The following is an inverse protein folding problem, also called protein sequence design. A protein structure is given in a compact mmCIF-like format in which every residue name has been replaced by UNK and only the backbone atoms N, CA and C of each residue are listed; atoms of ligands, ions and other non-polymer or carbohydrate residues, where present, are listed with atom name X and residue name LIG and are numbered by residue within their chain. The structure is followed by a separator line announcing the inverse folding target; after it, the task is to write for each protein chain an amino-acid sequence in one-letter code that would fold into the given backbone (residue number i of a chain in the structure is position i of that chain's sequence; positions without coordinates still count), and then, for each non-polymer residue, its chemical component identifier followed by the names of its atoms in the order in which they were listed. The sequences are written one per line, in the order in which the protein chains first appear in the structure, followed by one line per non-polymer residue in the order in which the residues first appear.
data_IF_311392855141
#
_entry.id   IF_311392855141
#
_cell.length_a   1.000
_cell.length_b   1.000
_cell.length_c   1.000
_cell.angle_alpha   90.00
_cell.angle_beta   90.00
_cell.angle_gamma   90.00
#
_symmetry.space_group_name_H-M   'P 1'
#
loop_
_entity.id
_entity.type
_entity.pdbx_description
1 polymer ?
#
# COMPACT_ATOMS: atom_id res chain seq x y z
N UNK A 1 -40.44 18.79 13.62
CA UNK A 1 -39.73 17.27 14.30
C UNK A 1 -38.01 17.96 14.03
N UNK A 2 -37.73 17.67 14.96
CA UNK A 2 -35.82 17.82 15.46
C UNK A 2 -35.04 17.99 14.43
N UNK A 3 -34.35 18.54 14.57
CA UNK A 3 -32.67 18.42 13.61
C UNK A 3 -31.65 17.10 14.01
N UNK A 4 -32.77 15.97 12.88
CA UNK A 4 -31.91 14.42 12.73
C UNK A 4 -30.53 15.03 12.72
N UNK A 5 -29.72 14.71 13.62
CA UNK A 5 -28.16 15.03 12.66
C UNK A 5 -27.42 13.12 12.43
N UNK A 6 -28.04 12.31 12.64
CA UNK A 6 -27.93 11.05 12.87
C UNK A 6 -28.69 9.81 12.28
N UNK A 7 -28.90 9.51 12.06
CA UNK A 7 -30.36 8.13 11.57
C UNK A 7 -29.95 6.97 10.62
N UNK A 8 -30.03 5.76 11.54
CA UNK A 8 -29.46 4.40 12.10
C UNK A 8 -31.01 3.81 11.22
N UNK A 9 -30.46 2.85 10.16
CA UNK A 9 -32.12 2.12 9.79
C UNK A 9 -31.39 0.61 9.56
N UNK A 10 -31.47 -0.12 10.63
CA UNK A 10 -31.53 -1.11 11.03
C UNK A 10 -32.88 -2.37 10.87
N UNK A 11 -32.56 -3.59 10.35
CA UNK A 11 -33.53 -4.73 10.07
C UNK A 11 -34.78 -4.34 9.62
N UNK A 12 -35.05 -3.22 8.67
CA UNK A 12 -36.24 -2.95 8.29
C UNK A 12 -36.14 -3.14 6.83
N UNK A 13 -37.57 -3.59 6.47
CA UNK A 13 -38.04 -3.64 5.30
C UNK A 13 -38.34 -2.96 4.84
N UNK A 14 -37.72 -1.83 4.02
CA UNK A 14 -37.48 -0.49 3.45
C UNK A 14 -36.63 -0.95 2.09
N UNK A 15 -37.75 -0.64 0.70
CA UNK A 15 -37.34 -0.49 -0.13
C UNK A 15 -36.33 0.25 -1.13
N UNK A 16 -36.64 1.63 -0.59
CA UNK A 16 -36.16 2.85 -1.28
C UNK A 16 -36.52 3.80 -0.14
N UNK A 17 -35.44 4.68 0.14
CA UNK A 17 -36.22 6.06 0.70
C UNK A 17 -36.94 6.70 0.33
N UNK A 18 -37.97 7.39 0.92
CA UNK A 18 -39.17 8.02 0.20
C UNK A 18 -38.37 9.72 0.17
N UNK A 19 -38.63 10.40 -0.66
CA UNK A 19 -38.56 11.90 -1.48
C UNK A 19 -38.62 12.64 -0.32
N UNK A 20 -39.22 12.27 0.86
CA UNK A 20 -39.54 13.59 2.43
C UNK A 20 -38.32 13.13 3.21
N UNK A 21 -37.08 12.13 3.04
CA UNK A 21 -35.77 12.21 3.03
C UNK A 21 -34.99 13.63 3.42
N UNK A 22 -35.27 13.83 1.80
CA UNK A 22 -34.71 15.72 1.90
C UNK A 22 -35.07 16.21 3.13
N UNK A 23 -36.05 16.73 3.36
CA UNK A 23 -36.17 17.20 4.58
C UNK A 23 -35.52 16.92 6.12
N UNK A 24 -34.44 16.08 6.19
CA UNK A 24 -33.50 15.96 6.89
C UNK A 24 -32.35 16.80 6.78
N UNK A 25 -32.53 18.19 6.79
CA UNK A 25 -31.85 19.19 6.13
C UNK A 25 -30.40 18.90 7.04
N UNK A 26 -30.28 18.44 8.33
CA UNK A 26 -29.32 18.79 9.78
C UNK A 26 -28.72 17.48 9.93
N UNK A 27 -29.11 16.37 8.55
CA UNK A 27 -28.47 14.88 8.82
C UNK A 27 -27.38 14.96 8.39
N UNK A 28 -26.03 14.67 8.86
CA UNK A 28 -24.72 14.50 8.35
C UNK A 28 -24.50 12.93 8.76
N UNK A 29 -24.78 12.07 9.34
CA UNK A 29 -24.54 10.55 9.36
C UNK A 29 -25.89 9.83 9.21
N UNK A 30 -25.38 8.74 7.79
CA UNK A 30 -27.01 8.13 7.50
C UNK A 30 -26.05 6.73 8.15
N UNK A 31 -26.75 5.67 8.37
CA UNK A 31 -26.43 4.03 8.58
C UNK A 31 -27.47 3.22 8.40
N UNK A 32 -26.83 1.95 7.49
CA UNK A 32 -27.78 1.78 6.57
C UNK A 32 -27.28 0.07 7.00
N UNK A 33 -28.44 -1.17 7.73
CA UNK A 33 -28.13 -2.48 7.71
C UNK A 33 -29.63 -2.87 7.46
N UNK A 34 -30.01 -2.89 6.17
CA UNK A 34 -31.24 -3.61 5.91
C UNK A 34 -31.50 -4.46 4.77
N UNK A 35 -32.30 -5.39 4.99
CA UNK A 35 -32.77 -6.01 3.83
C UNK A 35 -33.46 -5.73 2.41
N UNK A 36 -32.85 -5.48 1.21
CA UNK A 36 -33.38 -4.49 0.08
C UNK A 36 -33.56 -3.22 0.45
N UNK A 37 -32.30 -2.35 0.06
CA UNK A 37 -32.30 -1.06 -0.04
C UNK A 37 -31.30 -0.30 -1.32
N UNK A 38 -32.16 0.48 -2.13
CA UNK A 38 -31.54 1.43 -2.99
C UNK A 38 -31.81 2.46 -2.48
N UNK A 39 -30.40 3.12 -2.72
CA UNK A 39 -30.01 4.32 -2.45
C UNK A 39 -30.02 4.86 -3.98
N UNK A 40 -30.12 6.53 -4.30
CA UNK A 40 -30.07 7.14 -5.38
C UNK A 40 -29.44 8.47 -4.79
N UNK A 41 -29.10 9.70 -5.72
CA UNK A 41 -28.56 10.54 -5.11
C UNK A 41 -28.93 11.38 -4.72
N UNK A 42 -30.80 10.99 -3.94
CA UNK A 42 -31.42 12.00 -3.37
C UNK A 42 -31.26 11.74 -1.88
N UNK A 43 -30.02 11.12 -1.23
CA UNK A 43 -29.26 10.61 -0.32
C UNK A 43 -27.82 11.50 0.06
N UNK A 44 -27.53 12.52 -1.00
CA UNK A 44 -26.58 13.45 -1.03
C UNK A 44 -26.58 15.06 -0.87
N UNK A 45 -27.59 15.04 0.14
CA UNK A 45 -27.98 16.21 0.72
C UNK A 45 -26.64 17.33 1.43
N UNK A 46 -26.79 18.35 1.22
CA UNK A 46 -25.24 19.07 1.60
C UNK A 46 -24.87 19.09 2.50
N UNK A 47 -25.67 18.79 4.37
CA UNK A 47 -24.69 18.71 4.74
C UNK A 47 -24.69 17.31 5.50
N UNK A 48 -24.61 16.02 4.37
CA UNK A 48 -24.30 14.65 4.45
C UNK A 48 -22.59 14.19 4.48
N UNK A 49 -22.15 13.92 6.15
CA UNK A 49 -20.49 13.87 5.60
C UNK A 49 -20.53 12.46 5.27
N UNK A 50 -21.15 11.28 6.10
CA UNK A 50 -21.24 9.91 5.97
C UNK A 50 -21.96 9.12 5.61
N UNK A 51 -22.06 8.16 4.76
CA UNK A 51 -23.04 6.79 4.83
C UNK A 51 -22.17 5.58 4.99
N UNK A 52 -22.92 4.78 5.77
CA UNK A 52 -22.46 3.41 6.05
C UNK A 52 -23.43 2.55 5.50
N UNK A 53 -23.21 1.43 4.82
CA UNK A 53 -23.83 0.62 4.52
C UNK A 53 -23.49 -0.96 4.84
N UNK A 54 -23.90 -1.47 5.62
CA UNK A 54 -23.15 -2.65 5.97
C UNK A 54 -24.37 -3.85 6.12
N UNK A 55 -23.94 -5.25 5.91
CA UNK A 55 -24.87 -6.46 5.60
C UNK A 55 -26.16 -6.34 4.10
N UNK A 56 -25.96 -5.66 3.57
CA UNK A 56 -27.22 -5.22 2.30
C UNK A 56 -27.06 -6.24 1.00
N UNK A 57 -27.61 -7.42 0.90
CA UNK A 57 -27.33 -8.22 -0.17
C UNK A 57 -28.00 -8.29 -1.55
N UNK A 58 -29.02 -7.32 -1.42
CA UNK A 58 -29.85 -6.98 -2.35
C UNK A 58 -29.56 -5.57 -2.36
N UNK A 59 -28.36 -4.45 -2.39
CA UNK A 59 -28.24 -3.20 -2.35
C UNK A 59 -28.02 -3.25 -4.22
N UNK A 60 -28.47 -1.28 -4.43
CA UNK A 60 -28.18 -0.89 -6.19
C UNK A 60 -28.21 0.55 -5.64
N UNK A 61 -27.10 0.96 -6.32
CA UNK A 61 -27.41 2.13 -6.59
C UNK A 61 -27.88 2.60 -8.12
N UNK A 62 -28.91 3.44 -7.80
CA UNK A 62 -30.17 3.70 -8.92
C UNK A 62 -30.25 5.05 -9.28
N UNK A 63 -29.62 5.74 -10.91
CA UNK A 63 -29.95 6.73 -11.18
C UNK A 63 -31.02 7.41 -10.94
N UNK A 64 -31.01 8.41 -10.51
CA UNK A 64 -32.60 9.33 -10.68
C UNK A 64 -32.92 9.06 -12.18
N UNK A 65 -33.98 8.52 -12.90
CA UNK A 65 -34.64 8.22 -13.87
C UNK A 65 -34.50 10.23 -14.54
N UNK A 66 -34.22 10.25 -16.07
CA UNK A 66 -33.84 11.20 -16.36
C UNK A 66 -35.00 12.00 -16.68
N UNK A 67 -34.62 13.75 -16.45
CA UNK A 67 -35.63 14.37 -17.62
C UNK A 67 -35.37 15.95 -16.74
N UNK A 68 -35.08 15.76 -15.43
CA UNK A 68 -34.35 17.28 -15.20
C UNK A 68 -33.09 17.67 -14.91
N UNK A 69 -32.28 17.73 -15.81
CA UNK A 69 -31.58 18.83 -16.09
C UNK A 69 -31.81 20.37 -15.45
N UNK A 70 -32.59 19.95 -13.87
CA UNK A 70 -31.78 21.56 -13.06
C UNK A 70 -30.54 21.52 -12.78
N UNK A 71 -29.90 22.68 -13.50
CA UNK A 71 -29.06 22.86 -12.80
C UNK A 71 -28.50 23.16 -11.20
N UNK A 72 -28.80 22.01 -10.77
CA UNK A 72 -28.27 21.67 -8.95
C UNK A 72 -27.34 20.54 -9.12
N UNK A 73 -26.04 20.97 -9.16
CA UNK A 73 -25.26 20.61 -8.62
C UNK A 73 -24.58 20.84 -7.16
N UNK A 74 -25.50 20.02 -6.19
CA UNK A 74 -25.80 19.98 -5.63
C UNK A 74 -24.52 19.48 -4.72
N UNK A 75 -23.56 19.90 -4.27
CA UNK A 75 -22.04 19.74 -3.75
C UNK A 75 -22.45 18.61 -2.24
N UNK A 76 -22.34 17.75 -2.60
CA UNK A 76 -22.33 16.97 -1.64
C UNK A 76 -21.40 17.28 -0.40
N UNK A 77 -21.23 17.54 0.82
CA UNK A 77 -19.97 17.34 1.54
C UNK A 77 -19.78 15.99 2.17
N UNK A 78 -19.94 14.98 1.10
CA UNK A 78 -19.92 13.61 1.83
C UNK A 78 -18.62 13.54 1.86
N UNK A 79 -17.64 13.13 2.85
CA UNK A 79 -16.85 12.81 3.00
C UNK A 79 -16.13 11.56 3.49
N UNK A 80 -16.94 10.48 3.67
CA UNK A 80 -17.13 9.00 3.89
C UNK A 80 -18.13 7.89 3.39
N UNK A 81 -17.34 7.27 2.86
CA UNK A 81 -18.47 6.01 2.33
C UNK A 81 -17.99 4.85 2.69
N UNK A 82 -19.03 3.92 3.22
CA UNK A 82 -18.71 2.89 3.56
C UNK A 82 -19.64 1.93 3.17
N UNK A 83 -19.50 0.62 2.23
CA UNK A 83 -19.74 -0.46 2.02
C UNK A 83 -19.31 -1.50 2.52
N UNK A 84 -19.93 -2.45 3.46
CA UNK A 84 -19.22 -3.75 3.91
C UNK A 84 -20.10 -4.98 4.10
N UNK A 85 -19.73 -5.80 3.83
CA UNK A 85 -20.13 -7.71 3.27
C UNK A 85 -21.53 -7.12 2.58
N UNK A 86 -21.46 -6.09 1.48
CA UNK A 86 -22.66 -6.01 0.71
C UNK A 86 -21.91 -6.38 -0.42
N UNK A 87 -23.34 -6.87 -1.52
CA UNK A 87 -23.13 -7.65 -2.83
C UNK A 87 -22.77 -6.67 -3.97
N UNK A 88 -21.80 -5.58 -4.15
CA UNK A 88 -21.91 -4.95 -4.93
C UNK A 88 -20.91 -5.81 -5.96
N UNK A 89 -21.38 -5.16 -7.33
CA UNK A 89 -20.65 -5.79 -8.82
C UNK A 89 -19.85 -4.35 -9.01
N UNK A 90 -19.62 -4.86 -10.55
CA UNK A 90 -18.81 -3.63 -10.92
C UNK A 90 -20.11 -3.02 -11.97
N UNK A 91 -21.54 -2.83 -12.22
CA UNK A 91 -22.03 -2.22 -12.62
C UNK A 91 -21.88 -1.14 -12.38
N UNK A 92 -21.86 -0.83 -10.34
CA UNK A 92 -21.95 0.26 -9.79
C UNK A 92 -21.00 1.27 -10.44
N UNK A 93 -19.84 1.04 -11.02
CA UNK A 93 -18.91 1.90 -11.47
C UNK A 93 -19.69 2.70 -12.92
N UNK A 94 -20.23 2.04 -13.31
CA UNK A 94 -21.32 2.88 -14.40
C UNK A 94 -22.43 3.42 -14.27
N UNK A 95 -23.01 3.26 -12.99
CA UNK A 95 -23.99 3.71 -12.50
C UNK A 95 -23.68 5.39 -11.62
N UNK A 96 -22.96 5.77 -10.53
CA UNK A 96 -23.30 6.45 -10.16
C UNK A 96 -21.49 6.91 -9.19
N UNK A 97 -20.75 5.49 -9.45
CA UNK A 97 -20.09 5.93 -8.68
C UNK A 97 -19.21 7.20 -8.96
N UNK A 98 -18.91 7.96 -9.85
CA UNK A 98 -18.34 9.44 -10.39
C UNK A 98 -19.20 10.42 -9.10
N UNK A 99 -20.15 10.21 -8.65
CA UNK A 99 -21.22 11.19 -7.84
C UNK A 99 -20.25 11.16 -6.30
N UNK A 100 -19.47 10.51 -6.33
CA UNK A 100 -19.12 10.33 -4.92
C UNK A 100 -17.22 10.86 -5.08
N UNK A 101 -16.77 11.36 -5.95
CA UNK A 101 -15.64 11.67 -6.03
C UNK A 101 -15.15 13.17 -5.30
N UNK A 102 -16.01 13.45 -4.19
CA UNK A 102 -16.00 14.45 -3.14
C UNK A 102 -14.68 13.61 -2.02
N UNK A 103 -15.26 12.39 -2.00
CA UNK A 103 -15.02 11.53 -0.25
C UNK A 103 -13.36 11.62 -0.46
N UNK A 104 -13.71 11.23 0.96
CA UNK A 104 -12.15 11.94 1.31
C UNK A 104 -11.56 10.16 1.64
N UNK A 105 -12.60 9.70 1.89
CA UNK A 105 -12.52 7.95 2.73
C UNK A 105 -13.26 7.27 2.01
N UNK A 106 -13.00 6.27 1.07
CA UNK A 106 -13.35 5.04 0.57
C UNK A 106 -13.46 3.35 0.84
N UNK A 107 -14.60 2.75 1.90
CA UNK A 107 -13.79 1.93 1.99
C UNK A 107 -15.03 0.53 1.41
N UNK A 108 -14.55 -0.57 0.64
CA UNK A 108 -15.52 -1.29 -0.33
C UNK A 108 -14.94 -2.41 0.87
N UNK A 109 -15.62 -3.35 1.93
CA UNK A 109 -15.15 -4.40 2.40
C UNK A 109 -16.16 -5.29 2.21
N UNK A 110 -14.65 -6.64 1.85
CA UNK A 110 -16.05 -7.88 1.93
C UNK A 110 -17.13 -7.73 0.36
N UNK A 111 -16.44 -6.87 -0.25
CA UNK A 111 -17.74 -6.99 -1.83
C UNK A 111 -17.02 -7.84 -3.17
N UNK A 112 -17.98 -7.86 -3.94
CA UNK A 112 -17.53 -8.86 -4.82
C UNK A 112 -17.16 -7.75 -6.31
N UNK A 113 -16.50 -6.50 -6.28
CA UNK A 113 -16.19 -5.93 -7.23
C UNK A 113 -14.85 -6.90 -7.77
N UNK A 114 -15.10 -6.56 -9.23
CA UNK A 114 -13.36 -7.58 -9.77
C UNK A 114 -12.53 -6.38 -10.57
N UNK A 115 -12.73 -5.18 -10.49
CA UNK A 115 -11.55 -3.94 -10.63
C UNK A 115 -11.96 -2.73 -10.01
N UNK A 116 -10.93 -1.94 -9.46
CA UNK A 116 -11.24 -0.63 -9.22
C UNK A 116 -11.05 0.16 -10.70
N UNK A 117 -12.08 1.07 -11.26
CA UNK A 117 -12.16 1.57 -12.52
C UNK A 117 -11.16 2.66 -12.66
N UNK A 118 -11.10 2.86 -13.84
CA UNK A 118 -9.65 3.66 -13.99
C UNK A 118 -10.34 5.29 -13.61
N UNK A 119 -11.55 5.39 -13.95
CA UNK A 119 -12.35 6.85 -13.70
C UNK A 119 -12.19 7.20 -12.27
N UNK A 120 -11.24 6.41 -10.89
CA UNK A 120 -11.08 6.88 -9.54
C UNK A 120 -9.73 7.83 -9.71
N UNK A 121 -9.37 8.00 -10.63
CA UNK A 121 -8.52 8.61 -11.15
C UNK A 121 -8.76 10.14 -11.06
N UNK A 122 -10.10 10.86 -11.00
CA UNK A 122 -11.30 11.93 -10.61
C UNK A 122 -11.03 11.82 -9.53
N UNK A 123 -10.78 10.97 -8.32
CA UNK A 123 -11.21 11.33 -7.53
C UNK A 123 -10.02 11.98 -5.98
N UNK A 124 -10.02 13.17 -6.57
CA UNK A 124 -8.59 14.13 -6.22
C UNK A 124 -8.98 14.35 -4.83
N UNK A 125 -10.18 14.35 -4.20
CA UNK A 125 -9.61 14.47 -2.33
C UNK A 125 -9.96 12.97 -1.55
N UNK A 126 -9.53 11.93 -2.35
CA UNK A 126 -9.84 10.99 -1.51
C UNK A 126 -8.14 10.60 -1.08
N UNK A 127 -8.42 10.69 -0.03
CA UNK A 127 -7.27 9.92 0.52
C UNK A 127 -6.99 8.70 1.60
N UNK A 128 -7.68 7.68 1.53
CA UNK A 128 -7.63 6.80 2.26
C UNK A 128 -8.93 5.55 1.34
N UNK A 129 -8.69 4.21 0.82
CA UNK A 129 -9.19 3.66 0.14
C UNK A 129 -9.22 2.44 0.49
N UNK A 130 -9.87 1.64 1.20
CA UNK A 130 -9.92 0.29 1.72
C UNK A 130 -10.98 -0.87 0.93
N UNK A 131 -10.48 -1.92 0.39
CA UNK A 131 -10.99 -2.60 0.08
C UNK A 131 -10.55 -4.35 0.41
N UNK A 132 -10.16 -4.34 1.35
CA UNK A 132 -9.41 -5.33 2.17
C UNK A 132 -11.03 -6.54 2.52
N UNK A 133 -10.60 -7.72 1.66
CA UNK A 133 -11.73 -8.65 2.04
C UNK A 133 -12.38 -9.15 0.72
N UNK A 134 -11.70 -8.33 -0.15
CA UNK A 134 -12.46 -8.36 -1.65
C UNK A 134 -11.95 -9.39 -2.21
N UNK A 135 -12.77 -10.15 -2.47
CA UNK A 135 -11.26 -11.79 -2.89
C UNK A 135 -11.60 -11.74 -4.18
N UNK A 136 -12.57 -11.37 -4.69
CA UNK A 136 -12.71 -11.42 -6.78
C UNK A 136 -11.90 -10.09 -6.46
N UNK A 137 -11.52 -9.05 -6.39
CA UNK A 137 -10.58 -7.87 -6.97
C UNK A 137 -9.59 -8.70 -7.52
N UNK A 138 -9.54 -8.41 -9.05
CA UNK A 138 -8.55 -8.67 -9.74
C UNK A 138 -7.26 -7.77 -10.73
N UNK A 139 -8.14 -6.36 -10.25
CA UNK A 139 -7.17 -5.86 -11.12
C UNK A 139 -7.28 -3.98 -10.51
N UNK A 140 -6.62 -2.90 -10.53
CA UNK A 140 -6.44 -1.71 -10.45
C UNK A 140 -6.20 -1.23 -11.43
N UNK A 141 -7.07 -0.58 -12.31
CA UNK A 141 -7.21 0.13 -13.35
C UNK A 141 -7.06 1.62 -12.79
N UNK A 142 -7.26 2.29 -11.84
CA UNK A 142 -6.47 3.68 -11.80
C UNK A 142 -6.03 3.62 -10.08
N UNK A 143 -5.74 5.18 -9.74
CA UNK A 143 -5.27 5.17 -8.52
C UNK A 143 -5.55 6.70 -8.25
N UNK A 144 -5.91 6.96 -7.12
CA UNK A 144 -6.37 8.78 -7.25
C UNK A 144 -4.66 8.83 -6.78
N UNK A 145 -4.87 10.64 -6.98
CA UNK A 145 -3.45 11.32 -7.26
C UNK A 145 -2.94 11.97 -5.85
N UNK A 146 -4.13 11.78 -4.79
CA UNK A 146 -4.01 12.56 -3.32
C UNK A 146 -3.91 11.33 -2.28
N UNK A 147 -3.60 9.74 -2.88
CA UNK A 147 -3.90 8.80 -1.72
C UNK A 147 -3.01 8.41 -1.02
N UNK A 148 -2.66 8.82 0.31
CA UNK A 148 -2.54 8.63 1.33
C UNK A 148 -2.22 6.79 1.79
N UNK A 149 -3.60 6.58 2.03
CA UNK A 149 -3.84 5.00 2.86
C UNK A 149 -4.44 4.27 1.49
N UNK A 150 -3.84 2.45 1.23
CA UNK A 150 -4.35 1.99 0.55
C UNK A 150 -4.49 0.50 1.50
N UNK A 151 -5.00 -0.06 1.31
CA UNK A 151 -5.88 -1.31 1.66
C UNK A 151 -6.60 -2.60 1.11
N UNK A 152 -5.86 -3.33 0.69
CA UNK A 152 -6.00 -4.38 0.09
C UNK A 152 -5.51 -5.91 0.45
N UNK A 153 -6.09 -5.60 1.64
CA UNK A 153 -5.88 -7.09 2.74
C UNK A 153 -6.62 -8.29 2.51
N UNK A 154 -6.03 -9.24 2.32
CA UNK A 154 -6.82 -10.42 1.64
C UNK A 154 -7.86 -10.42 0.19
N UNK A 155 -7.48 -9.77 -0.76
CA UNK A 155 -7.61 -9.80 -1.81
C UNK A 155 -6.91 -10.97 -2.55
N UNK A 156 -7.90 -12.05 -2.38
CA UNK A 156 -7.29 -13.38 -3.36
C UNK A 156 -7.24 -13.33 -4.80
N UNK A 157 -7.92 -12.90 -5.22
CA UNK A 157 -7.84 -12.84 -6.67
C UNK A 157 -6.65 -11.76 -7.40
N UNK A 158 -5.88 -10.94 -6.23
CA UNK A 158 -5.66 -9.15 -7.09
C UNK A 158 -4.11 -10.00 -7.41
N UNK A 159 -3.90 -10.23 -8.38
CA UNK A 159 -2.50 -10.18 -8.99
C UNK A 159 -1.50 -9.10 -8.75
N UNK A 160 0.10 -9.53 -9.13
CA UNK A 160 1.47 -8.58 -8.96
C UNK A 160 0.91 -7.83 -10.07
N UNK A 161 0.26 -8.34 -11.42
CA UNK A 161 -0.05 -7.49 -12.80
C UNK A 161 -1.11 -6.52 -12.10
N UNK A 162 -2.20 -7.07 -11.61
CA UNK A 162 -3.19 -6.30 -11.25
C UNK A 162 -3.16 -5.33 -10.33
N UNK A 163 -2.03 -4.89 -9.37
CA UNK A 163 -1.79 -4.41 -8.52
C UNK A 163 -0.53 -3.26 -8.89
N UNK A 164 0.06 -3.48 -9.78
CA UNK A 164 1.13 -2.89 -10.94
C UNK A 164 1.21 -1.48 -10.33
N UNK A 165 0.20 -0.85 -11.01
CA UNK A 165 -0.24 0.70 -10.89
C UNK A 165 0.43 1.19 -9.04
N UNK A 166 0.23 0.39 -8.81
CA UNK A 166 0.58 1.07 -6.92
C UNK A 166 2.26 0.86 -6.46
N UNK A 167 2.58 0.54 -7.32
CA UNK A 167 4.35 0.34 -7.19
C UNK A 167 4.58 1.55 -8.31
N UNK A 168 4.01 2.40 -9.07
CA UNK A 168 4.70 3.39 -9.72
C UNK A 168 5.29 4.77 -8.79
N UNK A 169 6.65 4.81 -9.01
CA UNK A 169 7.66 5.42 -8.60
C UNK A 169 6.83 6.98 -8.36
N UNK A 170 6.04 7.44 -9.57
CA UNK A 170 5.75 9.30 -9.34
C UNK A 170 4.46 8.97 -8.43
N UNK A 171 3.69 8.41 -8.20
CA UNK A 171 2.60 8.09 -7.27
C UNK A 171 3.18 8.23 -6.16
N UNK A 172 4.46 7.78 -5.21
CA UNK A 172 5.52 8.32 -4.18
C UNK A 172 6.33 9.06 -4.11
N UNK A 173 6.23 9.95 -5.11
CA UNK A 173 6.97 11.12 -4.76
C UNK A 173 6.61 12.13 -3.78
N UNK A 174 5.45 12.43 -4.12
CA UNK A 174 4.79 13.72 -3.11
C UNK A 174 3.48 12.92 -2.51
N UNK A 175 3.50 13.75 -1.18
CA UNK A 175 3.00 13.56 -0.01
C UNK A 175 3.22 12.16 0.80
N UNK A 176 2.15 11.51 1.48
CA UNK A 176 1.59 10.24 2.58
C UNK A 176 1.41 9.08 1.76
N UNK A 177 2.50 7.89 2.45
CA UNK A 177 2.26 6.77 1.57
C UNK A 177 2.33 5.56 2.70
N UNK A 178 0.67 4.87 2.63
CA UNK A 178 1.04 3.96 3.51
C UNK A 178 0.06 2.80 2.91
N UNK A 179 0.81 1.93 2.25
CA UNK A 179 -0.44 1.22 1.26
C UNK A 179 0.18 -0.77 1.48
N UNK A 180 -1.22 -1.39 1.96
CA UNK A 180 -0.92 -2.48 2.00
C UNK A 180 -1.59 -3.28 0.55
N UNK A 181 -0.85 -4.26 0.22
CA UNK A 181 -1.43 -4.68 -0.93
C UNK A 181 -1.01 -6.60 -1.30
N UNK A 182 -2.03 -7.02 -2.06
CA UNK A 182 -0.71 -8.53 -2.36
C UNK A 182 0.30 -8.42 -3.61
N UNK A 183 1.45 -9.30 -2.78
CA UNK A 183 2.40 -9.91 -3.71
C UNK A 183 2.95 -8.45 -4.76
N UNK A 184 4.12 -9.35 -5.18
CA UNK A 184 4.75 -8.42 -6.22
C UNK A 184 6.24 -8.64 -5.78
N UNK A 185 6.90 -7.98 -6.54
CA UNK A 185 8.58 -8.11 -6.25
C UNK A 185 9.37 -6.70 -5.75
N UNK A 186 10.07 -6.24 -5.03
CA UNK A 186 10.15 -4.62 -5.01
C UNK A 186 10.93 -4.14 -6.57
N UNK A 187 9.90 -3.25 -6.99
CA UNK A 187 10.84 -2.48 -7.91
C UNK A 187 12.07 -2.23 -8.30
N UNK A 188 12.83 -1.98 -9.26
CA UNK A 188 13.74 -1.87 -9.90
C UNK A 188 14.64 -0.34 -9.33
N UNK A 189 13.25 0.70 -9.20
CA UNK A 189 13.94 1.59 -8.97
C UNK A 189 14.08 1.90 -7.65
N UNK A 190 14.20 0.92 -6.41
CA UNK A 190 14.17 0.95 -4.89
C UNK A 190 16.17 1.58 -5.47
N UNK A 191 16.51 2.16 -4.38
CA UNK A 191 18.00 2.48 -4.10
C UNK A 191 18.80 1.38 -3.24
N UNK A 192 18.00 0.45 -2.60
CA UNK A 192 19.10 -0.79 -1.93
C UNK A 192 18.06 -1.57 -2.18
N UNK A 193 17.86 -3.06 -2.02
CA UNK A 193 17.34 -4.03 -1.58
C UNK A 193 18.12 -5.05 -0.93
N UNK A 194 17.31 -6.16 -0.14
CA UNK A 194 17.74 -6.77 0.76
C UNK A 194 16.48 -8.15 1.22
N UNK A 195 17.40 -9.37 1.43
CA UNK A 195 16.74 -10.59 1.66
C UNK A 195 16.60 -10.97 3.40
N UNK A 196 16.85 -9.86 4.04
CA UNK A 196 17.17 -9.28 5.52
C UNK A 196 16.38 -9.33 6.28
N UNK A 197 16.20 -9.37 7.44
CA UNK A 197 14.94 -8.59 8.07
C UNK A 197 14.83 -7.25 8.28
N UNK A 198 16.01 -6.71 7.93
CA UNK A 198 16.23 -5.08 7.66
C UNK A 198 17.12 -4.74 6.81
N UNK A 199 16.69 -3.30 6.35
CA UNK A 199 17.13 -2.35 5.49
C UNK A 199 17.67 -1.20 6.17
N UNK A 200 18.91 -0.76 5.73
CA UNK A 200 19.60 0.68 6.24
C UNK A 200 20.37 1.31 5.31
N UNK A 201 20.43 2.50 5.69
CA UNK A 201 21.32 3.67 5.00
C UNK A 201 21.69 4.42 6.10
N UNK A 202 22.97 5.12 5.65
CA UNK A 202 23.52 6.19 6.39
C UNK A 202 23.45 7.77 5.58
N UNK A 203 22.35 8.84 6.42
CA UNK A 203 22.78 10.11 5.88
C UNK A 203 23.40 10.98 7.04
N UNK A 204 23.93 12.08 6.46
CA UNK A 204 24.36 13.35 7.25
C UNK A 204 23.97 14.64 7.26
N UNK A 205 24.37 15.70 7.65
CA UNK A 205 23.87 16.87 7.58
C UNK A 205 22.24 17.15 8.09
N UNK A 206 21.04 16.43 6.86
CA UNK A 206 19.66 16.92 7.14
C UNK A 206 19.16 15.10 6.69
N UNK A 207 18.11 14.79 7.66
CA UNK A 207 16.95 13.64 7.14
C UNK A 207 16.94 13.97 5.84
N UNK A 208 16.90 12.76 4.52
CA UNK A 208 16.14 13.04 3.69
C UNK A 208 14.72 13.41 3.65
N UNK A 209 13.77 14.37 2.90
CA UNK A 209 12.71 15.02 3.05
C UNK A 209 11.14 13.59 2.76
N UNK A 210 11.86 12.66 2.21
CA UNK A 210 11.08 11.46 1.99
C UNK A 210 11.97 10.07 2.00
N UNK A 211 11.50 9.02 2.44
CA UNK A 211 12.53 8.00 2.40
C UNK A 211 11.45 6.65 2.54
N UNK A 212 10.89 6.07 1.41
CA UNK A 212 10.09 4.68 1.57
C UNK A 212 10.90 3.57 1.73
N UNK A 213 10.20 2.57 2.36
CA UNK A 213 10.56 1.77 2.82
C UNK A 213 9.30 0.55 2.40
N UNK A 214 9.88 -0.68 1.45
CA UNK A 214 8.85 -1.43 1.00
C UNK A 214 9.09 -2.59 1.36
N UNK A 215 7.99 -3.42 2.04
CA UNK A 215 8.44 -5.44 2.54
C UNK A 215 7.69 -6.15 2.30
N UNK A 216 7.81 -7.36 1.93
CA UNK A 216 7.55 -8.23 1.36
C UNK A 216 7.78 -9.79 2.15
N UNK A 217 6.04 -9.44 2.90
CA UNK A 217 6.16 -10.65 3.94
C UNK A 217 4.63 -11.29 4.24
N UNK A 218 4.76 -12.80 4.38
CA UNK A 218 3.83 -13.39 4.73
C UNK A 218 2.44 -12.64 5.99
N UNK A 219 1.53 -11.95 5.59
CA UNK A 219 0.74 -11.85 6.88
C UNK A 219 0.53 -13.26 7.70
N UNK A 220 0.73 -12.97 8.84
CA UNK A 220 0.78 -14.53 10.11
C UNK A 220 -0.64 -13.91 10.79
N UNK A 221 -1.08 -14.83 11.05
CA UNK A 221 -2.43 -14.82 11.88
C UNK A 221 -2.31 -14.95 13.53
N UNK A 222 -1.03 -13.99 13.98
CA UNK A 222 -1.15 -13.38 15.33
C UNK A 222 -2.58 -12.23 15.64
N UNK A 223 -3.06 -12.97 16.68
CA UNK A 223 -4.07 -11.84 17.03
C UNK A 223 -3.40 -10.48 17.51
N UNK A 224 -4.02 -9.53 16.96
CA UNK A 224 -3.38 -8.20 17.01
C UNK A 224 -1.95 -7.70 17.07
N UNK A 225 -1.08 -7.99 15.96
CA UNK A 225 -0.23 -7.59 15.66
C UNK A 225 -0.03 -7.60 14.15
N UNK A 226 0.14 -6.63 13.17
CA UNK A 226 0.56 -6.57 11.98
C UNK A 226 2.40 -6.66 11.85
N UNK A 227 3.08 -6.90 11.31
CA UNK A 227 4.21 -6.23 10.96
C UNK A 227 4.36 -4.99 10.92
N UNK A 228 4.58 -4.78 12.16
CA UNK A 228 4.93 -3.07 12.31
C UNK A 228 6.32 -2.96 11.94
N UNK A 229 6.73 -1.58 11.35
CA UNK A 229 7.83 -0.99 10.99
C UNK A 229 7.96 -0.19 12.03
N UNK A 230 9.50 -0.68 12.31
CA UNK A 230 10.35 -0.81 13.32
C UNK A 230 11.86 0.98 12.84
N UNK A 231 11.88 2.08 13.21
CA UNK A 231 12.63 2.42 12.59
C UNK A 231 13.89 3.14 13.95
N UNK A 232 15.28 2.19 13.44
CA UNK A 232 16.49 2.67 14.47
C UNK A 232 17.02 3.90 13.83
N UNK A 233 17.26 4.97 14.79
CA UNK A 233 18.91 5.60 14.16
C UNK A 233 19.26 6.09 15.43
N UNK A 234 20.65 5.28 14.86
CA UNK A 234 22.04 4.63 15.66
C UNK A 234 21.54 4.01 16.80
N UNK A 235 20.75 3.06 16.65
CA UNK A 235 20.66 2.05 17.34
C UNK A 235 19.10 2.11 18.24
N UNK A 236 18.82 3.76 18.23
CA UNK A 236 18.00 4.37 19.39
C UNK A 236 16.46 3.74 18.75
N UNK A 237 15.11 2.91 18.64
CA UNK A 237 13.85 2.90 18.40
C UNK A 237 13.29 3.81 18.69
N UNK A 238 13.18 4.09 17.28
CA UNK A 238 12.06 5.63 17.56
C UNK A 238 9.86 5.22 17.68
N UNK A 239 9.62 5.60 18.76
CA UNK A 239 8.81 5.43 18.67
C UNK A 239 7.45 5.43 17.72
N UNK A 240 6.64 5.18 17.26
CA UNK A 240 5.54 5.64 16.46
C UNK A 240 4.25 5.04 16.89
N UNK A 241 3.40 5.03 16.46
CA UNK A 241 1.86 5.15 17.05
C UNK A 241 1.43 4.60 16.02
N UNK A 242 1.26 2.64 15.42
CA UNK A 242 0.66 1.90 14.71
C UNK A 242 -0.80 1.65 15.10
N UNK A 243 -2.10 2.04 14.09
CA UNK A 243 -3.04 2.02 13.84
C UNK A 243 -3.41 0.36 13.61
N UNK A 244 -3.74 -0.45 14.64
CA UNK A 244 -4.20 -2.07 14.77
C UNK A 244 -5.35 -2.18 13.72
N UNK A 245 -4.56 -2.80 12.75
CA UNK A 245 -5.67 -3.67 11.47
C UNK A 245 -6.49 -4.55 12.19
N UNK A 246 -7.85 -4.60 11.47
CA UNK A 246 -8.94 -5.82 11.98
C UNK A 246 -7.72 -7.50 11.76
N UNK A 247 -8.30 -8.24 12.74
CA UNK A 247 -7.81 -9.68 12.78
C UNK A 247 -7.92 -10.36 11.71
N UNK A 248 -6.39 -11.22 10.93
CA UNK A 248 -6.20 -11.56 10.20
C UNK A 248 -5.73 -13.12 10.22
N UNK A 249 -6.84 -13.87 8.81
CA UNK A 249 -5.85 -15.63 8.86
C UNK A 249 -5.23 -15.74 7.93
N UNK A 250 -4.30 -16.36 7.98
CA UNK A 250 -3.05 -16.68 6.63
C UNK A 250 -3.20 -17.27 5.60
N UNK A 251 -2.80 -16.72 4.35
CA UNK A 251 -2.34 -17.40 3.19
C UNK A 251 -1.57 -16.91 2.32
N UNK A 252 -1.25 -15.91 2.02
CA UNK A 252 -0.45 -15.41 0.92
C UNK A 252 0.53 -13.59 1.54
N UNK A 253 1.67 -13.55 0.26
CA UNK A 253 2.57 -12.68 0.81
C UNK A 253 1.74 -11.29 0.45
N UNK A 254 2.12 -10.29 1.23
CA UNK A 254 1.66 -9.15 1.41
C UNK A 254 2.69 -8.28 0.78
N UNK A 255 3.01 -6.79 0.24
CA UNK A 255 3.69 -6.13 0.12
C UNK A 255 3.37 -4.55 0.88
N UNK A 256 3.86 -4.16 2.19
CA UNK A 256 3.66 -3.64 2.55
C UNK A 256 4.86 -2.06 2.24
N UNK A 257 4.29 -1.35 1.68
CA UNK A 257 4.85 0.09 0.67
C UNK A 257 4.59 1.63 1.94
N UNK A 258 5.55 2.38 2.51
CA UNK A 258 4.83 2.91 3.33
C UNK A 258 6.50 4.36 3.36
N UNK A 259 5.93 5.38 4.18
CA UNK A 259 6.77 6.55 4.18
C UNK A 259 7.15 6.45 5.08
N UNK A 260 8.82 6.23 5.55
CA UNK A 260 9.62 6.11 7.09
C UNK A 260 9.53 7.26 7.95
N UNK A 261 9.23 8.56 7.22
CA UNK A 261 8.54 9.95 7.90
C UNK A 261 6.94 10.05 8.37
N UNK A 262 6.51 9.24 8.38
CA UNK A 262 4.88 9.33 8.45
C UNK A 262 4.83 8.62 9.78
N UNK A 263 6.33 7.94 10.54
CA UNK A 263 5.95 7.10 11.73
C UNK A 263 6.37 8.21 12.79
N UNK A 264 6.64 9.56 12.44
CA UNK A 264 5.90 10.53 13.74
C UNK A 264 7.29 10.74 14.93
N UNK A 265 8.73 10.94 14.25
CA UNK A 265 9.75 10.76 15.05
C UNK A 265 10.09 12.25 15.87
N UNK A 266 10.88 11.75 16.74
CA UNK A 266 11.24 13.44 17.73
C UNK A 266 12.73 14.04 16.72
N UNK A 267 11.79 15.40 16.11
CA UNK A 267 12.40 16.18 15.16
C UNK A 267 13.75 16.25 15.75
N UNK A 268 14.20 16.62 16.84
CA UNK A 268 15.61 17.15 17.62
C UNK A 268 16.38 15.31 17.15
N UNK A 269 16.16 14.26 17.12
CA UNK A 269 17.09 13.37 16.13
C UNK A 269 17.44 13.58 14.51
N UNK A 270 16.41 14.54 14.19
CA UNK A 270 16.84 14.74 12.44
C UNK A 270 17.46 15.73 12.54
N UNK A 271 17.55 16.57 13.29
CA UNK A 271 18.90 18.21 13.28
C UNK A 271 19.96 17.75 13.67
N UNK A 272 21.29 17.88 13.09
CA UNK A 272 22.89 18.10 13.48
C UNK A 272 23.47 19.59 13.71
N UNK A 273 24.10 19.17 15.46
CA UNK A 273 25.25 20.55 14.73
C UNK A 273 26.53 20.56 14.83
N UNK A 274 27.02 18.96 14.02
CA UNK A 274 28.09 19.16 13.42
C UNK A 274 27.81 19.02 12.12
N UNK A 275 28.37 19.23 10.75
CA UNK A 275 28.31 19.03 10.00
C UNK A 275 29.15 17.51 8.80
N UNK A 276 30.16 16.85 9.57
CA UNK A 276 30.76 15.80 9.43
C UNK A 276 30.35 14.31 9.96
N UNK A 277 29.53 14.03 11.12
CA UNK A 277 28.74 12.81 11.54
C UNK A 277 28.19 12.35 10.77
N UNK A 278 28.27 10.90 10.72
CA UNK A 278 26.84 9.88 9.78
C UNK A 278 25.87 9.43 10.91
N UNK A 279 24.71 9.62 10.65
CA UNK A 279 23.92 9.29 11.58
C UNK A 279 23.49 7.48 10.63
N UNK A 280 23.63 6.77 11.09
CA UNK A 280 22.91 5.47 11.16
C UNK A 280 21.51 5.24 10.90
N UNK A 281 20.76 5.03 9.49
CA UNK A 281 18.61 4.66 9.93
C UNK A 281 18.81 3.28 9.61
N UNK A 282 18.19 1.99 10.17
CA UNK A 282 17.62 1.01 9.81
C UNK A 282 15.94 0.66 10.09
N UNK A 283 15.62 0.16 9.32
CA UNK A 283 14.34 0.00 8.79
C UNK A 283 14.32 -1.87 9.45
N UNK A 284 13.31 -1.94 10.28
CA UNK A 284 12.95 -3.00 10.55
C UNK A 284 11.62 -3.21 11.20
N UNK A 285 11.14 -4.28 11.91
CA UNK A 285 9.73 -4.50 12.57
C UNK A 285 9.60 -5.08 13.87
N UNK A 286 8.49 -4.60 14.65
CA UNK A 286 8.65 -5.56 15.80
C UNK A 286 8.35 -7.23 15.81
N UNK A 287 8.68 -8.06 16.76
CA UNK A 287 8.42 -9.21 17.14
C UNK A 287 9.61 -10.09 16.19
N UNK A 288 10.23 -9.45 15.08
CA UNK A 288 11.21 -10.29 14.44
C UNK A 288 12.52 -10.83 15.14
N UNK A 289 12.51 -10.62 16.76
CA UNK A 289 13.92 -12.05 17.32
C UNK A 289 13.89 -12.80 16.62
N UNK A 290 12.75 -13.54 16.16
CA UNK A 290 13.03 -15.29 15.90
C UNK A 290 12.07 -15.83 14.48
N UNK A 291 11.86 -14.93 13.64
CA UNK A 291 10.89 -15.68 12.57
C UNK A 291 11.95 -14.81 10.82
N UNK A 292 11.98 -15.52 9.90
CA UNK A 292 13.01 -15.06 8.89
C UNK A 292 11.63 -14.99 7.76
N UNK A 293 10.60 -13.92 8.17
CA UNK A 293 9.37 -14.05 7.28
C UNK A 293 9.61 -12.87 6.80
N UNK A 294 9.95 -11.63 6.63
CA UNK A 294 10.25 -11.04 5.49
C UNK A 294 11.10 -11.86 4.59
N UNK A 295 10.50 -11.44 3.26
CA UNK A 295 11.19 -12.57 2.59
C UNK A 295 11.95 -11.29 1.49
N UNK A 296 11.70 -10.17 1.75
CA UNK A 296 12.16 -8.70 0.78
C UNK A 296 12.09 -7.37 1.41
N UNK A 297 13.39 -6.71 1.59
CA UNK A 297 12.95 -5.16 2.10
C UNK A 297 13.79 -4.40 1.31
N UNK A 298 13.17 -3.47 0.53
CA UNK A 298 13.29 -2.33 -0.43
C UNK A 298 13.39 -0.84 0.35
N UNK A 299 14.83 -0.09 0.44
CA UNK A 299 14.64 1.33 0.59
C UNK A 299 15.04 2.46 -1.10
N UNK A 300 14.08 3.24 -0.71
CA UNK A 300 14.18 4.74 -1.61
C UNK A 300 14.21 5.49 -0.62
N UNK A 301 14.94 6.81 -1.23
CA UNK A 301 15.63 7.82 -0.50
C UNK A 301 15.10 8.74 -1.91
N UNK A 302 14.17 9.76 -1.48
CA UNK A 302 13.85 10.96 -2.62
C UNK A 302 14.87 12.00 -2.09
N UNK A 303 14.97 12.27 -2.88
CA UNK A 303 16.54 13.40 -2.97
C UNK A 303 15.74 14.57 -3.34
N UNK A 304 16.11 16.01 -2.72
CA UNK A 304 16.14 16.68 -2.86
C UNK A 304 17.27 17.46 -3.89
N UNK A 305 16.96 18.65 -4.46
CA UNK A 305 18.25 19.37 -5.27
C UNK A 305 18.99 20.11 -4.58
N UNK A 306 18.42 20.56 -3.58
CA UNK A 306 19.55 21.48 -2.32
C UNK A 306 19.90 19.80 -1.30
N UNK A 307 19.91 18.97 -1.50
CA UNK A 307 20.35 17.77 -0.92
C UNK A 307 21.82 16.73 -1.79
N UNK A 308 22.93 17.70 -1.01
CA UNK A 308 24.03 16.62 -2.13
C UNK A 308 24.30 14.98 -2.28
N UNK A 309 24.61 14.35 -3.18
CA UNK A 309 24.74 13.10 -3.59
C UNK A 309 25.39 12.62 -2.53
N UNK A 310 26.11 13.49 -1.75
CA UNK A 310 27.69 12.56 -0.67
C UNK A 310 27.36 12.79 0.68
N UNK A 311 25.77 12.98 0.53
CA UNK A 311 25.01 12.78 2.41
C UNK A 311 24.01 11.48 2.45
N UNK A 312 23.92 11.03 1.32
CA UNK A 312 23.27 10.02 1.61
C UNK A 312 24.47 8.13 1.29
N UNK A 313 24.26 7.45 1.96
CA UNK A 313 25.16 6.32 1.30
C UNK A 313 24.49 4.67 1.64
N UNK A 314 24.63 3.62 1.13
CA UNK A 314 24.17 2.67 1.40
C UNK A 314 25.21 1.62 1.94
N UNK A 315 26.32 1.82 1.69
CA UNK A 315 27.67 1.29 2.41
C UNK A 315 27.86 2.10 3.60
N UNK A 316 28.69 1.14 4.72
CA UNK A 316 29.32 1.88 5.84
C UNK A 316 30.31 3.24 5.67
N UNK A 317 30.19 4.52 6.09
CA UNK A 317 30.80 5.28 5.57
C UNK A 317 32.48 5.44 6.53
N UNK A 318 32.34 4.58 7.38
CA UNK A 318 33.94 4.47 8.34
C UNK A 318 34.70 3.23 7.75
N UNK A 319 33.58 2.23 6.97
CA UNK A 319 34.85 1.09 6.38
C UNK A 319 35.30 1.79 5.11
N UNK A 320 36.90 2.06 5.54
CA UNK A 320 37.55 2.13 4.04
C UNK A 320 37.63 0.75 3.12
N UNK A 321 37.10 1.51 1.89
CA UNK A 321 37.36 0.71 0.82
C UNK A 321 38.56 0.73 0.38
N UNK A 322 39.15 -0.48 1.08
CA UNK A 322 40.55 -1.11 0.57
C UNK A 322 39.82 -1.74 -0.55
N UNK A 323 40.47 -1.31 -1.60
CA UNK A 323 40.13 -2.12 -2.86
C UNK A 323 41.50 -2.69 -3.19
N UNK A 324 41.47 -3.95 -2.59
CA UNK A 324 42.64 -4.92 -2.49
C UNK A 324 42.33 -4.66 -4.24
N UNK A 325 43.75 -4.79 -5.16
CA UNK A 325 43.48 -4.90 -6.59
C UNK A 325 44.06 -6.75 -6.41
N UNK A 326 42.44 -7.30 -6.51
CA UNK A 326 42.30 -8.75 -7.06
C UNK A 326 42.95 -9.35 -7.62
N UNK A 327 44.21 -9.97 -7.54
CA UNK A 327 45.26 -10.57 -8.75
C UNK A 327 44.53 -11.57 -8.80
N UNK A 328 43.31 -11.95 -9.61
CA UNK A 328 42.70 -12.83 -10.25
C UNK A 328 43.21 -14.06 -10.66
N UNK A 329 44.37 -13.67 -11.39
CA UNK A 329 45.38 -14.57 -12.14
C UNK A 329 46.09 -15.36 -11.58
N UNK A 330 46.12 -15.24 -9.93
CA UNK A 330 47.31 -16.51 -9.72
C UNK A 330 46.64 -17.64 -8.80
N UNK A 331 45.30 -16.82 -8.61
CA UNK A 331 44.04 -18.29 -7.84
C UNK A 331 44.14 -19.58 -8.43
N UNK A 332 44.16 -18.91 -10.02
CA UNK A 332 43.11 -20.00 -11.07
C UNK A 332 43.95 -20.66 -11.73
N UNK A 333 45.41 -20.29 -12.12
CA UNK A 333 46.68 -21.12 -12.39
C UNK A 333 46.65 -22.62 -12.19
N UNK A 334 46.28 -23.48 -11.19
CA UNK A 334 46.27 -24.30 -10.91
C UNK A 334 45.06 -25.20 -10.90
N UNK A 335 44.21 -24.52 -10.97
CA UNK A 335 43.11 -25.16 -11.56
C UNK A 335 42.99 -25.14 -13.24
N UNK A 336 43.22 -23.85 -14.07
CA UNK A 336 43.47 -24.34 -15.39
C UNK A 336 44.19 -25.62 -16.06
N UNK A 337 45.24 -25.65 -14.94
CA UNK A 337 46.02 -26.97 -15.15
C UNK A 337 46.07 -28.24 -14.83
N UNK A 338 45.30 -28.21 -13.93
CA UNK A 338 44.40 -29.74 -13.64
C UNK A 338 43.11 -30.18 -14.65
N UNK A 339 42.60 -28.72 -15.14
CA UNK A 339 41.38 -28.81 -15.80
C UNK A 339 42.07 -29.18 -17.61
N UNK A 340 42.62 -28.43 -17.82
CA UNK A 340 44.28 -29.22 -19.01
C UNK A 340 44.56 -30.33 -19.25
N UNK A 341 44.61 -31.06 -17.90
CA UNK A 341 45.81 -32.60 -18.07
C UNK A 341 44.68 -33.23 -18.28
N UNK A 342 43.66 -33.30 -17.30
CA UNK A 342 42.32 -33.89 -17.21
C UNK A 342 41.59 -34.63 -18.51
N UNK A 343 41.75 -33.01 -19.51
CA UNK A 343 40.99 -33.11 -21.22
C UNK A 343 41.86 -33.29 -21.91
N UNK A 344 43.39 -33.43 -21.81
CA UNK A 344 44.55 -34.31 -22.20
C UNK A 344 44.13 -35.79 -22.28
N UNK A 345 44.41 -36.09 -21.33
CA UNK A 345 44.12 -37.76 -20.62
C UNK A 345 42.51 -38.34 -21.38
N UNK A 346 41.68 -37.28 -21.25
CA UNK A 346 40.44 -38.05 -21.62
C UNK A 346 40.36 -37.91 -23.51
N UNK A 347 41.17 -37.56 -23.94
CA UNK A 347 41.24 -37.32 -25.34
C UNK A 347 41.85 -38.59 -25.79
N UNK A 348 43.28 -38.67 -24.88
CA UNK A 348 43.79 -39.82 -24.96
C UNK A 348 43.40 -40.91 -25.25
N UNK A 349 42.31 -41.47 -24.37
CA UNK A 349 41.78 -42.34 -24.24
C UNK A 349 40.75 -42.61 -24.82
N UNK A 350 39.95 -41.82 -25.84
CA UNK A 350 39.03 -41.93 -26.87
C UNK A 350 39.62 -42.13 -27.97
N UNK A 351 40.81 -41.88 -28.10
CA UNK A 351 41.72 -42.31 -29.07
C UNK A 351 42.60 -43.76 -29.29
N UNK A 352 42.02 -44.69 -29.00
CA UNK A 352 42.73 -45.57 -28.90
C UNK A 352 41.34 -46.79 -30.00
N UNK A 353 41.14 -47.12 -30.84
CA UNK A 353 40.29 -47.91 -31.65
C UNK A 353 40.30 -49.19 -31.17
N UNK A 354 39.12 -49.58 -30.34
CA UNK A 354 39.15 -51.46 -30.26
C UNK A 354 39.19 -52.20 -31.72
N UNK A 355 40.29 -52.01 -31.78
CA UNK A 355 40.12 -53.45 -33.01
C UNK A 355 39.62 -54.55 -32.40
N UNK A 356 38.75 -55.78 -32.87
CA UNK A 356 37.69 -56.83 -32.97
C UNK A 356 38.49 -57.89 -31.24
#
# INVERSE_FOLDING_TARGET
MGNIGELSLSKLAIKELPVSFQNLTELHRLHISCDFYRLNSIVLTPKLVAIIVINCKDWKWVKSKDGEEVGSTVFSDLRYFELNSCNLNDDFFSAAFMQLATVTSLHFREVNITFLPECIKEFHCLNYLNVTRCKRLEEIRGVPPNLKIFRAIHCTSLTSSGSSMLLNQQLHEVGETDFIFRGGSIPSWFDKQSRGPSISFWFRHKFPPKVLCLTVAPLLDLVAEMIRPMVLINDKVQEHTFKPIDEVRLELDHMHLFGVRELHFDDGLMEMPLEKEWKHVEVTYEGLVDTSLIKAIGIHVVKEESMGMKDIRFDDPYTSTKVWPCNFFIAFLPFFFLFSLALVLFTSFMAYPTQL
#
